data_IF_359857224222
#
_entry.id   IF_359857224222
#
_cell.length_a   1.000
_cell.length_b   1.000
_cell.length_c   1.000
_cell.angle_alpha   90.00
_cell.angle_beta   90.00
_cell.angle_gamma   90.00
#
_symmetry.space_group_name_H-M   'P 1'
#
loop_
_entity.id
_entity.type
_entity.pdbx_description
1 polymer ?
#
# COMPACT_ATOMS: atom_id res chain seq x y z
N UNK A 1 -21.22 44.96 34.77
CA UNK A 1 -21.06 43.64 34.97
C UNK A 1 -20.40 43.40 32.88
N UNK A 2 -19.51 42.41 33.38
CA UNK A 2 -18.35 42.21 32.30
C UNK A 2 -18.34 40.89 32.14
N UNK A 3 -18.91 40.31 31.25
CA UNK A 3 -19.21 38.43 30.93
C UNK A 3 -18.03 38.12 30.38
N UNK A 4 -17.36 36.92 30.60
CA UNK A 4 -15.94 36.48 30.15
C UNK A 4 -16.58 35.26 29.40
N UNK A 5 -17.27 35.07 27.95
CA UNK A 5 -16.96 34.23 27.22
C UNK A 5 -15.79 33.34 27.02
N UNK A 6 -15.33 32.44 27.63
CA UNK A 6 -14.51 31.36 27.56
C UNK A 6 -14.77 30.70 26.32
N UNK A 7 -14.04 31.34 24.66
CA UNK A 7 -14.12 30.38 24.40
C UNK A 7 -13.45 28.83 23.99
N UNK A 8 -13.98 27.76 24.32
CA UNK A 8 -13.05 26.66 24.10
C UNK A 8 -12.54 26.74 23.24
N UNK A 9 -11.38 26.75 22.63
CA UNK A 9 -10.41 26.34 21.50
C UNK A 9 -11.00 24.60 21.00
N UNK A 10 -11.58 24.43 20.46
CA UNK A 10 -11.08 22.99 19.63
C UNK A 10 -10.05 22.43 19.21
N UNK A 11 -9.67 21.90 20.15
CA UNK A 11 -8.03 21.32 19.46
C UNK A 11 -8.79 19.87 18.87
N UNK A 12 -8.27 20.09 17.20
CA UNK A 12 -8.70 18.81 16.12
C UNK A 12 -7.64 17.80 16.98
N UNK A 13 -8.32 16.55 17.37
CA UNK A 13 -7.77 15.18 17.18
C UNK A 13 -5.94 15.18 16.52
N UNK A 14 -5.33 14.59 16.86
CA UNK A 14 -3.82 14.67 16.67
C UNK A 14 -3.87 13.52 14.97
N UNK A 15 -5.11 12.99 14.62
CA UNK A 15 -5.46 12.28 13.46
C UNK A 15 -5.92 13.12 12.68
N UNK A 16 -6.38 14.62 12.70
CA UNK A 16 -7.05 15.13 11.70
C UNK A 16 -5.75 16.43 11.35
N UNK A 17 -5.04 16.74 12.46
CA UNK A 17 -3.93 17.27 11.74
C UNK A 17 -2.81 16.98 11.21
N UNK A 18 -2.77 15.54 11.22
CA UNK A 18 -2.23 15.10 10.70
C UNK A 18 -2.19 14.61 8.88
N UNK A 19 -3.85 14.40 8.88
CA UNK A 19 -4.38 14.60 7.32
C UNK A 19 -4.06 16.06 7.26
N UNK A 20 -4.29 17.43 7.58
CA UNK A 20 -4.33 18.39 7.33
C UNK A 20 -3.09 18.82 6.84
N UNK A 21 -1.68 18.63 7.58
CA UNK A 21 -0.32 18.08 7.41
C UNK A 21 0.12 17.62 5.87
N UNK A 22 -0.28 16.73 5.96
CA UNK A 22 0.27 15.50 4.68
C UNK A 22 -0.59 16.77 3.25
N UNK A 23 -1.94 17.01 3.39
CA UNK A 23 -2.38 17.98 2.72
C UNK A 23 -1.78 19.00 2.16
N UNK A 24 -1.07 20.04 3.65
CA UNK A 24 -0.07 20.87 3.43
C UNK A 24 1.19 21.04 3.00
N UNK A 25 1.56 19.64 3.26
CA UNK A 25 3.65 19.57 2.23
C UNK A 25 3.67 18.93 1.27
N UNK A 26 2.37 19.29 0.44
CA UNK A 26 2.47 19.51 -1.23
C UNK A 26 2.77 20.45 -1.61
N UNK A 27 4.00 21.07 -1.47
CA UNK A 27 4.98 21.55 -2.81
C UNK A 27 4.79 20.81 -3.13
N UNK A 28 3.44 20.37 -4.14
CA UNK A 28 4.07 19.36 -5.37
C UNK A 28 3.35 20.57 -6.53
N UNK A 29 4.20 20.64 -7.54
CA UNK A 29 3.95 21.53 -8.91
C UNK A 29 2.13 21.57 -8.89
N UNK A 30 1.80 22.77 -9.64
CA UNK A 30 0.65 22.63 -9.60
C UNK A 30 -0.02 21.78 -11.38
N UNK A 31 -0.35 20.62 -11.46
CA UNK A 31 -0.66 19.64 -12.23
C UNK A 31 -2.34 20.33 -12.94
N UNK A 32 -1.96 20.72 -13.79
CA UNK A 32 -3.50 20.87 -14.79
C UNK A 32 -3.54 20.13 -15.83
N UNK A 33 -4.86 19.76 -16.00
CA UNK A 33 -5.15 18.93 -17.47
C UNK A 33 -5.06 20.20 -18.58
N UNK A 34 -4.15 19.69 -19.75
CA UNK A 34 -4.08 20.65 -20.53
C UNK A 34 -5.26 20.08 -21.61
N UNK A 35 -5.81 20.59 -21.45
CA UNK A 35 -6.61 21.18 -22.66
C UNK A 35 -6.80 21.70 -23.78
N UNK A 36 -5.97 21.85 -24.77
CA UNK A 36 -5.27 21.67 -25.97
C UNK A 36 -6.20 20.55 -26.54
N UNK A 37 -6.39 20.70 -27.71
CA UNK A 37 -7.26 19.81 -28.88
C UNK A 37 -6.17 18.87 -29.40
N UNK A 38 -4.75 19.34 -29.68
CA UNK A 38 -3.65 18.36 -29.79
C UNK A 38 -3.06 17.46 -28.83
N UNK A 39 -3.62 17.87 -27.54
CA UNK A 39 -3.61 16.58 -26.43
C UNK A 39 -4.33 15.85 -25.96
N UNK A 40 -5.82 16.61 -26.10
CA UNK A 40 -6.75 15.96 -25.62
C UNK A 40 -7.54 15.20 -26.97
N UNK A 41 -7.03 15.20 -28.03
CA UNK A 41 -7.51 14.46 -29.56
C UNK A 41 -8.83 14.86 -29.84
N UNK A 42 -9.77 13.69 -30.11
CA UNK A 42 -11.11 14.03 -30.68
C UNK A 42 -11.92 13.32 -29.07
N UNK A 43 -12.82 13.64 -29.01
CA UNK A 43 -13.95 13.06 -28.04
C UNK A 43 -14.40 11.56 -27.94
N UNK A 44 -13.78 10.69 -26.62
CA UNK A 44 -14.49 9.18 -27.08
C UNK A 44 -15.66 9.42 -26.31
N UNK A 45 -16.69 8.57 -27.24
CA UNK A 45 -17.69 8.47 -27.31
C UNK A 45 -17.91 7.64 -25.69
N UNK A 46 -19.63 7.50 -24.93
CA UNK A 46 -19.10 6.82 -23.69
C UNK A 46 -18.95 4.86 -23.76
N UNK A 47 -19.48 4.69 -24.64
CA UNK A 47 -18.63 3.36 -24.81
C UNK A 47 -17.49 3.17 -24.88
N UNK A 48 -16.47 3.41 -26.11
CA UNK A 48 -15.70 3.39 -26.37
C UNK A 48 -14.42 3.72 -24.75
N UNK A 49 -14.90 4.98 -23.79
CA UNK A 49 -14.38 5.42 -22.29
C UNK A 49 -14.92 4.08 -21.88
N UNK A 50 -16.30 3.81 -21.67
CA UNK A 50 -16.21 2.13 -20.47
C UNK A 50 -15.07 1.01 -21.48
N UNK A 51 -15.04 0.98 -22.37
CA UNK A 51 -13.94 -0.15 -22.80
C UNK A 51 -12.72 -0.06 -22.51
N UNK A 52 -12.23 1.43 -22.49
CA UNK A 52 -11.05 1.68 -22.36
C UNK A 52 -10.93 1.67 -20.74
N UNK A 53 -11.80 2.35 -20.03
CA UNK A 53 -11.59 2.04 -18.51
C UNK A 53 -11.55 0.38 -18.09
N UNK A 54 -12.35 -0.26 -18.74
CA UNK A 54 -12.65 -1.61 -18.10
C UNK A 54 -11.26 -2.64 -18.79
N UNK A 55 -10.67 -2.34 -19.35
CA UNK A 55 -9.28 -2.93 -20.05
C UNK A 55 -8.67 -2.20 -19.35
N UNK A 56 -8.34 -1.16 -18.52
CA UNK A 56 -7.58 -0.14 -18.12
C UNK A 56 -7.27 -0.93 -16.38
N UNK A 57 -8.26 -1.33 -16.04
CA UNK A 57 -8.83 -1.76 -14.92
C UNK A 57 -8.17 -3.32 -14.57
N UNK A 58 -8.53 -4.34 -15.49
CA UNK A 58 -8.12 -5.41 -15.86
C UNK A 58 -6.94 -5.56 -16.02
N UNK A 59 -5.60 -4.50 -16.79
CA UNK A 59 -4.48 -4.30 -16.87
C UNK A 59 -3.70 -4.49 -15.62
N UNK A 60 -4.49 -3.61 -15.14
CA UNK A 60 -3.94 -2.78 -13.79
C UNK A 60 -3.95 -4.39 -12.56
N UNK A 61 -5.52 -4.76 -12.21
CA UNK A 61 -5.28 -5.78 -11.09
C UNK A 61 -5.29 -7.16 -11.94
N UNK A 62 -5.14 -7.52 -13.14
CA UNK A 62 -5.22 -8.74 -13.77
C UNK A 62 -6.73 -9.34 -13.39
N UNK A 63 -7.36 -9.79 -11.86
CA UNK A 63 -8.48 -9.96 -12.04
C UNK A 63 -9.37 -8.94 -11.30
N UNK A 64 -10.54 -8.01 -11.81
CA UNK A 64 -11.27 -7.47 -12.00
C UNK A 64 -12.57 -7.74 -11.12
N UNK A 65 -12.59 -7.51 -9.76
CA UNK A 65 -13.91 -7.15 -8.71
C UNK A 65 -14.33 -5.39 -8.27
N UNK A 66 -15.75 -5.43 -7.96
CA UNK A 66 -16.19 -4.94 -7.48
C UNK A 66 -15.58 -3.77 -6.28
N UNK A 67 -15.35 -4.56 -5.58
CA UNK A 67 -14.91 -3.89 -4.42
C UNK A 67 -13.44 -3.10 -4.87
N UNK A 68 -12.94 -3.44 -5.86
CA UNK A 68 -11.27 -2.79 -6.39
C UNK A 68 -11.92 -1.67 -7.37
N UNK A 69 -12.78 -1.65 -8.36
CA UNK A 69 -13.41 -0.62 -9.16
C UNK A 69 -13.75 0.50 -7.87
N UNK A 70 -14.22 0.35 -6.74
CA UNK A 70 -14.41 1.51 -5.85
C UNK A 70 -13.17 2.13 -5.29
N UNK A 71 -12.33 1.68 -5.48
CA UNK A 71 -10.82 2.43 -5.06
C UNK A 71 -10.40 3.60 -5.93
N UNK A 72 -10.86 3.50 -7.04
CA UNK A 72 -10.53 4.06 -8.53
C UNK A 72 -11.25 5.59 -8.45
N UNK A 73 -10.44 6.77 -8.78
CA UNK A 73 -11.29 7.83 -9.33
C UNK A 73 -12.07 8.22 -10.45
N UNK A 74 -12.37 9.01 -11.14
CA UNK A 74 -12.79 9.14 -12.38
C UNK A 74 -13.33 8.09 -13.33
N UNK A 75 -13.84 7.03 -12.83
CA UNK A 75 -14.39 6.01 -13.71
C UNK A 75 -15.83 6.17 -14.07
N UNK A 76 -16.16 6.02 -15.04
CA UNK A 76 -17.40 5.08 -15.17
C UNK A 76 -18.60 4.57 -14.22
N UNK A 77 -19.84 4.70 -14.32
CA UNK A 77 -20.81 3.94 -12.98
C UNK A 77 -20.44 2.15 -13.63
N UNK A 78 -20.36 1.33 -12.94
CA UNK A 78 -20.11 -0.14 -12.68
C UNK A 78 -21.02 -0.82 -13.45
N UNK A 79 -22.47 -0.33 -13.60
CA UNK A 79 -23.18 -0.96 -14.87
C UNK A 79 -22.62 -0.91 -16.37
N UNK A 80 -21.86 0.01 -16.73
CA UNK A 80 -21.30 0.49 -17.58
C UNK A 80 -20.64 -0.49 -17.68
N UNK A 81 -19.13 -0.61 -16.95
CA UNK A 81 -18.06 -1.14 -17.39
C UNK A 81 -18.48 -2.55 -17.31
N UNK A 82 -19.67 -2.85 -16.24
CA UNK A 82 -20.08 -4.62 -16.78
C UNK A 82 -20.80 -5.31 -17.55
N UNK A 83 -21.18 -3.98 -18.72
CA UNK A 83 -21.83 -4.23 -19.48
C UNK A 83 -20.82 -4.78 -20.82
N UNK A 84 -19.51 -3.82 -20.62
CA UNK A 84 -18.59 -4.47 -21.63
C UNK A 84 -17.69 -5.43 -21.07
N UNK A 85 -17.69 -5.58 -19.89
CA UNK A 85 -17.03 -6.86 -19.32
C UNK A 85 -17.54 -8.06 -19.64
N UNK A 86 -18.75 -8.10 -19.49
CA UNK A 86 -19.85 -8.99 -20.38
C UNK A 86 -19.69 -9.86 -21.69
N UNK A 87 -19.30 -8.01 -22.67
CA UNK A 87 -19.11 -8.26 -23.56
C UNK A 87 -17.74 -9.07 -24.21
N UNK A 88 -16.72 -8.43 -23.21
CA UNK A 88 -15.34 -9.11 -23.61
C UNK A 88 -15.37 -10.52 -22.88
N UNK A 89 -16.42 -10.84 -22.09
CA UNK A 89 -16.26 -12.41 -21.74
C UNK A 89 -16.59 -13.22 -22.93
N UNK A 90 -18.39 -12.68 -22.93
CA UNK A 90 -18.23 -13.55 -24.81
C UNK A 90 -17.22 -13.38 -25.57
N UNK A 91 -16.76 -12.49 -26.18
CA UNK A 91 -15.87 -12.38 -26.94
C UNK A 91 -14.83 -13.58 -26.69
N UNK A 92 -14.59 -13.89 -25.58
CA UNK A 92 -13.43 -15.37 -24.80
C UNK A 92 -11.99 -14.31 -24.41
N UNK A 93 -12.07 -12.89 -24.58
CA UNK A 93 -10.88 -11.89 -24.19
C UNK A 93 -10.56 -12.04 -22.76
N UNK A 94 -11.85 -12.07 -21.79
CA UNK A 94 -11.67 -12.32 -20.46
C UNK A 94 -12.74 -13.95 -19.75
N UNK A 95 -12.41 -13.96 -18.51
CA UNK A 95 -12.69 -15.17 -17.94
C UNK A 95 -13.62 -14.44 -16.54
N UNK A 96 -14.99 -15.31 -16.33
CA UNK A 96 -15.32 -14.51 -15.76
C UNK A 96 -15.93 -15.87 -14.45
N UNK A 97 -15.57 -15.57 -13.16
CA UNK A 97 -15.88 -16.50 -12.10
C UNK A 97 -15.43 -15.99 -10.59
N UNK A 98 -15.12 -17.01 -9.45
CA UNK A 98 -14.55 -16.48 -8.29
C UNK A 98 -13.32 -17.25 -8.17
N UNK A 99 -12.50 -16.04 -8.43
CA UNK A 99 -11.03 -17.07 -8.04
C UNK A 99 -10.27 -16.27 -6.45
N UNK A 100 -10.82 -15.31 -6.04
CA UNK A 100 -10.43 -14.74 -4.80
C UNK A 100 -11.56 -15.00 -3.97
N UNK A 101 -11.31 -15.72 -2.80
CA UNK A 101 -12.68 -16.08 -1.66
C UNK A 101 -12.60 -14.46 -0.80
N UNK A 102 -13.51 -14.90 0.37
CA UNK A 102 -13.89 -13.63 0.94
C UNK A 102 -14.45 -12.10 0.14
N UNK A 103 -14.42 -12.42 -1.37
CA UNK A 103 -15.48 -11.07 -1.64
C UNK A 103 -16.46 -11.51 -2.52
N UNK A 104 -17.36 -9.93 -2.68
CA UNK A 104 -18.52 -10.50 -2.93
C UNK A 104 -18.99 -10.57 -4.29
N UNK A 105 -19.86 -11.13 -5.09
CA UNK A 105 -20.07 -11.37 -6.28
C UNK A 105 -18.91 -12.09 -7.27
N UNK A 106 -19.16 -11.55 -8.54
CA UNK A 106 -19.04 -11.87 -10.16
C UNK A 106 -17.57 -11.51 -10.18
N UNK A 107 -16.89 -12.06 -10.72
CA UNK A 107 -15.16 -11.72 -10.80
C UNK A 107 -14.40 -11.67 -12.50
N UNK A 108 -13.89 -10.92 -12.69
CA UNK A 108 -13.38 -10.77 -14.14
C UNK A 108 -12.07 -10.93 -14.21
N UNK A 109 -11.40 -11.75 -14.92
CA UNK A 109 -9.52 -12.14 -14.80
C UNK A 109 -9.34 -12.24 -16.60
N UNK A 110 -8.21 -11.52 -16.55
CA UNK A 110 -7.74 -12.24 -18.33
C UNK A 110 -7.09 -13.44 -18.05
N UNK A 111 -6.87 -14.10 -19.26
CA UNK A 111 -6.95 -15.56 -19.40
C UNK A 111 -5.30 -15.85 -18.74
N UNK A 112 -4.28 -15.14 -18.51
CA UNK A 112 -3.16 -15.01 -18.17
C UNK A 112 -2.86 -15.13 -16.23
N UNK A 113 -3.52 -14.20 -15.85
CA UNK A 113 -4.10 -13.99 -14.37
C UNK A 113 -4.60 -15.59 -13.94
N UNK A 114 -5.68 -16.40 -15.02
CA UNK A 114 -6.17 -17.38 -14.74
C UNK A 114 -5.04 -18.69 -14.45
N UNK A 115 -4.18 -18.80 -15.40
CA UNK A 115 -3.47 -19.51 -16.06
C UNK A 115 -2.30 -19.57 -14.87
N UNK A 116 -2.01 -18.50 -14.32
CA UNK A 116 -0.89 -18.06 -13.34
C UNK A 116 -1.45 -18.57 -11.90
N UNK A 117 -2.97 -18.32 -11.35
CA UNK A 117 -3.18 -19.23 -10.55
C UNK A 117 -3.52 -20.44 -10.09
N UNK A 118 -3.98 -21.41 -12.20
CA UNK A 118 -3.74 -22.76 -11.99
C UNK A 118 -2.26 -23.00 -11.81
N UNK A 119 -1.20 -22.38 -12.32
CA UNK A 119 0.19 -22.70 -12.32
C UNK A 119 0.50 -22.49 -11.01
N UNK A 120 -0.08 -21.99 -9.80
CA UNK A 120 0.50 -21.77 -8.38
C UNK A 120 -0.10 -22.65 -7.50
N UNK A 121 -1.39 -23.26 -8.44
CA UNK A 121 -2.13 -24.53 -7.23
C UNK A 121 -1.43 -25.88 -7.76
N UNK A 122 -1.17 -25.85 -8.72
CA UNK A 122 -0.27 -26.86 -9.04
C UNK A 122 1.35 -27.08 -8.73
N UNK A 123 2.12 -26.36 -8.76
CA UNK A 123 3.52 -25.85 -9.10
C UNK A 123 3.36 -25.18 -7.84
N UNK A 124 3.88 -25.48 -6.25
CA UNK A 124 3.77 -24.53 -5.54
C UNK A 124 5.55 -24.49 -5.27
N UNK A 125 5.65 -23.83 -6.31
CA UNK A 125 7.47 -23.36 -6.23
C UNK A 125 7.72 -21.82 -5.95
N UNK A 126 7.31 -21.56 -4.55
CA UNK A 126 8.03 -19.96 -4.21
C UNK A 126 9.41 -20.60 -3.75
N UNK A 127 10.53 -19.93 -4.64
CA UNK A 127 11.89 -20.18 -4.15
C UNK A 127 11.96 -20.53 -2.58
N UNK A 128 13.37 -21.10 -1.89
CA UNK A 128 13.63 -21.33 -0.86
C UNK A 128 12.81 -19.62 0.11
N UNK A 129 12.34 -19.54 1.23
CA UNK A 129 11.84 -17.86 1.59
C UNK A 129 12.07 -16.61 0.81
N UNK A 130 11.01 -16.31 -0.09
CA UNK A 130 10.98 -15.02 -0.71
C UNK A 130 10.23 -13.99 0.17
N UNK A 131 11.05 -12.81 0.13
CA UNK A 131 10.21 -12.05 0.73
C UNK A 131 9.98 -10.48 -0.57
N UNK A 132 8.95 -9.97 0.10
CA UNK A 132 8.60 -8.51 -0.75
C UNK A 132 8.30 -7.46 -0.18
N UNK A 133 8.72 -6.47 -0.44
CA UNK A 133 7.83 -5.28 -0.01
C UNK A 133 7.19 -4.17 -0.95
N UNK A 134 5.91 -4.04 -0.58
CA UNK A 134 5.36 -3.14 -1.31
C UNK A 134 4.62 -1.77 -0.62
N UNK A 135 4.71 -0.86 -1.00
CA UNK A 135 3.91 0.59 -0.56
C UNK A 135 2.20 0.28 -0.56
N UNK A 136 1.48 0.41 0.63
CA UNK A 136 0.34 0.65 0.75
C UNK A 136 -0.35 1.04 -0.27
N UNK A 137 -0.17 1.96 -1.18
CA UNK A 137 -0.62 2.35 -2.55
C UNK A 137 -0.48 1.92 -3.05
N UNK A 138 0.37 0.73 -3.66
CA UNK A 138 0.60 -0.28 -4.65
C UNK A 138 -0.63 -0.78 -5.13
N UNK A 139 -1.14 -0.46 -6.38
CA UNK A 139 -2.20 -1.80 -6.81
C UNK A 139 -2.23 -3.11 -6.84
N UNK A 140 -0.65 -3.47 -6.66
CA UNK A 140 -0.66 -4.79 -6.61
C UNK A 140 -0.73 -5.85 -5.11
N UNK A 141 -1.01 -4.63 -4.30
CA UNK A 141 -1.26 -4.95 -2.61
C UNK A 141 -2.71 -4.96 -2.82
N UNK A 142 -4.02 -6.37 -2.85
CA UNK A 142 -5.33 -6.62 -3.36
C UNK A 142 -5.94 -6.07 -2.00
N UNK A 143 -5.05 -6.24 -0.64
CA UNK A 143 -5.48 -5.68 0.79
C UNK A 143 -5.76 -4.44 1.03
N UNK A 144 -6.66 -3.70 2.02
CA UNK A 144 -7.21 -2.83 2.87
C UNK A 144 -8.25 -2.42 1.95
N UNK A 145 -9.33 -2.07 2.88
CA UNK A 145 -10.76 -2.08 2.14
C UNK A 145 -11.77 -3.23 2.78
N UNK A 146 -12.09 -3.61 1.63
CA UNK A 146 -12.87 -4.96 1.78
C UNK A 146 -12.73 -5.97 2.40
N UNK A 147 -11.24 -6.53 2.44
CA UNK A 147 -10.57 -8.00 2.50
C UNK A 147 -10.02 -7.57 4.04
N UNK A 148 -10.09 -8.20 4.60
CA UNK A 148 -9.55 -8.20 5.91
C UNK A 148 -8.06 -9.25 5.91
N UNK A 149 -7.44 -9.18 6.58
CA UNK A 149 -6.07 -9.79 6.67
C UNK A 149 -5.71 -9.86 7.90
N UNK A 150 -6.42 -10.22 8.99
CA UNK A 150 -6.27 -11.38 9.86
C UNK A 150 -4.57 -10.53 10.72
N UNK A 151 -3.92 -9.70 10.56
CA UNK A 151 -2.82 -9.14 10.45
C UNK A 151 -2.78 -8.78 12.14
N UNK A 152 -2.02 -9.82 12.47
CA UNK A 152 -2.06 -9.19 14.27
C UNK A 152 -0.54 -9.03 14.64
N UNK A 153 -0.62 -8.24 15.59
CA UNK A 153 0.65 -7.93 16.46
C UNK A 153 1.24 -9.02 17.34
N UNK A 154 2.28 -9.39 17.96
CA UNK A 154 3.10 -10.22 18.58
C UNK A 154 2.15 -10.66 20.14
N UNK A 155 1.03 -9.49 20.24
CA UNK A 155 -0.04 -9.61 21.09
C UNK A 155 -1.56 -9.62 20.78
N UNK A 156 -1.40 -10.10 19.44
CA UNK A 156 -2.73 -10.99 19.13
C UNK A 156 -3.54 -9.82 18.80
N UNK A 157 -3.71 -8.34 18.84
CA UNK A 157 -4.17 -7.32 18.58
C UNK A 157 -3.96 -7.00 16.95
N UNK A 158 -4.85 -6.58 16.56
CA UNK A 158 -5.05 -6.30 15.08
C UNK A 158 -3.94 -5.36 14.48
N UNK A 159 -3.17 -5.17 13.42
CA UNK A 159 -2.57 -4.44 13.17
C UNK A 159 -3.33 -3.18 11.94
N UNK A 160 -3.50 -2.09 12.10
CA UNK A 160 -4.73 -1.49 11.37
C UNK A 160 -3.88 -0.57 10.55
N UNK A 161 -3.49 -1.27 9.29
CA UNK A 161 -2.65 -0.74 8.06
C UNK A 161 -3.14 0.86 7.53
N UNK A 162 -2.47 1.81 7.63
CA UNK A 162 -2.91 2.62 6.51
C UNK A 162 -2.68 2.73 4.96
N UNK A 163 -3.43 3.09 4.08
CA UNK A 163 -2.67 2.96 3.03
C UNK A 163 -2.20 5.05 2.68
N UNK A 164 -0.75 5.04 2.61
CA UNK A 164 -0.07 6.23 2.47
C UNK A 164 0.93 5.92 1.56
N UNK A 165 1.77 6.72 0.85
CA UNK A 165 2.60 6.71 -0.15
C UNK A 165 4.35 6.35 1.18
N UNK A 166 3.76 7.23 2.28
CA UNK A 166 4.79 7.28 3.12
C UNK A 166 5.42 5.31 3.92
N UNK A 167 4.22 4.68 3.97
CA UNK A 167 3.45 3.48 4.39
C UNK A 167 4.44 2.23 3.39
N UNK A 168 4.49 1.22 4.02
CA UNK A 168 4.99 0.04 3.46
C UNK A 168 4.76 -1.36 4.35
N UNK A 169 4.56 -2.57 3.76
CA UNK A 169 4.43 -3.62 4.07
C UNK A 169 5.67 -4.71 3.55
N UNK A 170 5.86 -5.12 4.43
CA UNK A 170 6.73 -6.58 4.21
C UNK A 170 6.32 -7.98 4.66
N UNK A 171 5.98 -8.54 3.20
CA UNK A 171 5.30 -9.72 3.24
C UNK A 171 6.82 -11.07 3.36
N UNK A 172 6.51 -12.03 3.72
CA UNK A 172 7.32 -13.38 4.14
C UNK A 172 6.59 -14.31 3.40
N UNK A 173 7.01 -14.94 1.82
CA UNK A 173 6.71 -15.77 1.19
C UNK A 173 4.86 -14.95 0.76
N UNK A 174 3.80 -15.52 1.37
CA UNK A 174 2.36 -14.69 0.88
C UNK A 174 1.74 -14.29 2.32
N UNK A 175 2.44 -14.19 3.15
CA UNK A 175 2.14 -13.58 4.35
C UNK A 175 2.56 -11.87 4.90
N UNK A 176 1.62 -10.99 5.68
CA UNK A 176 2.74 -9.76 5.89
C UNK A 176 3.28 -10.15 7.24
N UNK A 177 4.45 -9.57 6.82
CA UNK A 177 5.54 -10.05 8.38
C UNK A 177 5.48 -8.85 8.54
N UNK A 178 5.40 -7.55 8.26
CA UNK A 178 6.09 -6.60 9.49
C UNK A 178 4.80 -5.54 8.21
N UNK A 179 4.76 -4.13 9.19
CA UNK A 179 4.08 -3.41 8.81
C UNK A 179 5.49 -1.40 9.09
N UNK A 180 5.52 -0.80 8.10
CA UNK A 180 6.29 0.18 7.82
C UNK A 180 5.94 1.48 7.93
N UNK A 181 4.76 2.43 9.20
CA UNK A 181 4.71 3.41 9.26
C UNK A 181 5.67 4.24 9.10
N UNK A 182 5.57 5.37 8.14
CA UNK A 182 6.38 6.79 7.82
C UNK A 182 7.66 6.02 7.39
N UNK A 183 7.97 5.27 6.65
CA UNK A 183 9.07 5.06 6.41
C UNK A 183 9.88 4.46 7.67
N UNK A 184 9.34 3.34 8.10
CA UNK A 184 10.10 2.69 9.26
C UNK A 184 9.70 3.83 10.48
N UNK A 185 9.37 4.57 10.82
CA UNK A 185 8.99 5.41 12.01
C UNK A 185 8.54 4.99 12.93
N UNK A 186 7.60 4.16 12.59
CA UNK A 186 7.31 3.04 13.21
C UNK A 186 6.70 1.98 12.93
N UNK A 187 7.49 0.47 13.42
CA UNK A 187 7.24 -0.76 12.69
C UNK A 187 6.43 -1.44 13.92
N UNK A 188 5.68 -2.30 12.85
CA UNK A 188 4.66 -3.68 13.39
C UNK A 188 4.89 -4.65 13.08
N UNK A 189 5.44 -5.45 13.94
CA UNK A 189 6.53 -6.77 13.57
C UNK A 189 4.32 -7.35 14.09
N UNK A 190 4.29 -8.55 12.52
CA UNK A 190 3.22 -9.98 13.06
C UNK A 190 3.32 -10.63 13.97
N UNK A 191 2.47 -11.30 14.85
CA UNK A 191 2.18 -12.78 14.96
C UNK A 191 3.64 -13.57 14.92
N UNK A 192 3.62 -13.85 13.74
CA UNK A 192 4.39 -14.61 12.90
C UNK A 192 5.95 -14.35 12.68
N UNK A 193 5.90 -13.02 13.28
CA UNK A 193 7.47 -12.53 12.88
C UNK A 193 8.56 -13.40 13.65
N UNK A 194 9.87 -13.84 13.09
CA UNK A 194 10.80 -14.30 13.35
C UNK A 194 12.54 -14.14 12.93
N UNK A 195 13.37 -13.86 14.08
CA UNK A 195 14.55 -13.36 14.09
C UNK A 195 15.30 -13.58 12.34
N UNK A 196 14.63 -14.57 12.07
CA UNK A 196 15.36 -14.69 10.42
C UNK A 196 15.10 -13.90 9.45
N UNK A 197 13.61 -12.97 9.52
CA UNK A 197 12.83 -12.06 8.82
C UNK A 197 13.98 -10.70 8.72
N UNK A 198 14.65 -10.84 10.03
CA UNK A 198 15.67 -9.19 10.26
C UNK A 198 16.25 -9.17 9.35
N UNK A 199 16.74 -9.68 8.25
CA UNK A 199 17.56 -9.26 7.41
C UNK A 199 17.02 -8.74 6.29
N UNK A 200 16.00 -9.26 5.86
CA UNK A 200 14.81 -8.67 4.64
C UNK A 200 14.36 -7.21 5.27
N UNK A 201 13.67 -6.97 6.19
CA UNK A 201 13.61 -5.85 6.77
C UNK A 201 14.78 -4.87 7.09
N UNK A 202 15.54 -5.05 7.74
CA UNK A 202 16.81 -4.53 7.46
C UNK A 202 17.35 -3.79 5.69
N UNK A 203 17.24 -4.47 4.62
CA UNK A 203 18.01 -4.81 3.49
C UNK A 203 16.68 -3.67 2.29
N UNK A 204 15.50 -3.98 3.24
CA UNK A 204 14.34 -3.00 2.29
C UNK A 204 14.57 -1.61 2.98
N UNK A 205 14.64 -1.44 4.45
CA UNK A 205 14.74 -0.17 5.03
C UNK A 205 16.12 0.70 4.39
N UNK A 206 17.13 -0.24 4.43
CA UNK A 206 18.36 0.08 3.87
C UNK A 206 17.96 0.66 1.77
N UNK A 207 17.01 -0.23 1.40
CA UNK A 207 16.96 0.68 0.15
C UNK A 207 16.29 1.50 -0.15
N UNK A 208 15.50 2.35 0.64
CA UNK A 208 15.42 3.51 0.91
C UNK A 208 16.34 4.65 0.46
N UNK A 209 17.27 4.39 1.37
CA UNK A 209 18.61 5.33 1.16
C UNK A 209 19.35 4.70 0.33
N UNK A 210 19.17 3.99 -0.57
CA UNK A 210 20.10 3.71 -1.92
C UNK A 210 19.90 4.60 -2.79
N UNK A 211 18.77 5.08 -2.96
CA UNK A 211 17.91 6.22 -3.85
C UNK A 211 19.32 6.84 -3.57
N UNK A 212 19.33 8.21 -4.89
CA UNK A 212 19.95 9.03 -5.27
C UNK A 212 19.72 10.49 -4.41
N UNK A 213 20.39 11.57 -3.45
CA UNK A 213 19.67 12.34 -2.46
C UNK A 213 18.23 13.11 -3.12
N UNK A 214 18.87 13.33 -4.23
CA UNK A 214 17.03 14.49 -4.91
C UNK A 214 16.43 13.37 -5.53
N UNK A 215 16.41 12.36 -4.69
CA UNK A 215 14.90 11.48 -5.18
C UNK A 215 14.45 10.97 -3.66
N UNK A 216 15.12 11.13 -2.87
CA UNK A 216 14.65 10.17 -1.37
C UNK A 216 13.92 11.16 -0.62
N UNK A 217 12.93 10.16 -0.40
CA UNK A 217 11.76 10.38 0.39
C UNK A 217 12.31 10.68 1.98
N UNK A 218 13.47 10.74 2.19
CA UNK A 218 14.00 10.84 3.44
C UNK A 218 15.28 11.41 3.25
N UNK A 219 15.91 11.98 4.19
CA UNK A 219 17.54 12.33 4.09
C UNK A 219 18.25 11.37 5.09
N UNK A 220 17.21 10.58 5.99
CA UNK A 220 17.57 9.40 6.64
C UNK A 220 16.33 8.57 7.64
N UNK A 221 16.81 7.68 8.23
CA UNK A 221 15.59 6.77 8.87
C UNK A 221 15.32 6.78 10.18
N UNK A 222 14.50 7.12 10.62
CA UNK A 222 14.71 7.51 12.55
C UNK A 222 13.28 6.37 12.93
N UNK A 223 13.68 5.40 13.62
CA UNK A 223 13.09 4.13 14.50
C UNK A 223 12.29 4.94 15.62
N UNK A 224 11.33 5.18 15.98
CA UNK A 224 10.91 5.28 17.33
C UNK A 224 10.09 4.55 17.99
N UNK A 225 9.62 3.46 17.51
CA UNK A 225 8.57 2.51 18.05
C UNK A 225 8.73 1.45 17.03
N UNK A 226 8.53 0.05 18.17
CA UNK A 226 8.30 -1.22 17.53
C UNK A 226 7.51 -2.06 18.25
N UNK A 227 5.85 -2.40 17.13
CA UNK A 227 5.14 -2.69 18.62
C UNK A 227 4.66 -2.31 19.40
N UNK A 228 4.40 -0.50 19.47
CA UNK A 228 4.34 0.60 20.16
C UNK A 228 5.11 0.51 21.36
N UNK A 229 6.53 -0.04 21.74
CA UNK A 229 7.41 -0.01 22.23
C UNK A 229 8.60 0.91 21.91
N UNK A 230 9.27 1.48 22.72
CA UNK A 230 10.21 2.04 22.42
C UNK A 230 11.50 1.54 21.85
N UNK A 231 11.58 2.15 20.36
CA UNK A 231 12.93 0.99 19.55
C UNK A 231 14.28 0.69 20.10
N UNK A 232 14.41 1.84 21.17
CA UNK A 232 15.79 1.24 22.03
C UNK A 232 15.88 0.00 23.20
N UNK A 233 14.75 -0.13 23.36
CA UNK A 233 14.37 -0.86 24.56
C UNK A 233 14.05 -2.69 24.11
N UNK A 234 13.65 -2.02 22.71
CA UNK A 234 13.08 -3.43 22.24
C UNK A 234 14.05 -4.98 21.74
N UNK A 235 13.50 -5.89 21.67
CA UNK A 235 14.46 -7.26 21.45
C UNK A 235 15.37 -6.59 20.14
N UNK A 236 14.79 -5.95 19.35
CA UNK A 236 15.25 -5.86 18.09
C UNK A 236 16.55 -4.79 17.32
N UNK A 237 16.34 -4.35 18.51
CA UNK A 237 17.45 -2.60 18.72
C UNK A 237 18.72 -3.45 18.53
N UNK A 238 19.41 -4.63 19.43
CA UNK A 238 20.63 -4.94 19.32
C UNK A 238 21.02 -5.39 17.74
N UNK A 239 20.01 -5.80 16.69
CA UNK A 239 20.34 -6.55 15.46
C UNK A 239 20.38 -5.25 14.89
N UNK A 240 19.57 -4.19 15.11
CA UNK A 240 19.63 -2.78 14.10
C UNK A 240 20.60 -1.89 14.30
N UNK A 241 21.03 -2.04 15.88
CA UNK A 241 22.67 -1.08 15.73
C UNK A 241 24.06 -2.43 15.55
N UNK A 242 23.98 -3.58 15.22
CA UNK A 242 24.93 -4.31 14.01
C UNK A 242 24.88 -3.98 12.90
N UNK A 243 23.65 -3.72 12.43
CA UNK A 243 23.47 -3.56 10.92
C UNK A 243 23.56 -1.69 10.48
N UNK A 244 23.97 -1.02 11.31
CA UNK A 244 24.42 0.13 11.04
C UNK A 244 23.57 1.57 11.69
N UNK A 245 22.98 0.95 12.08
CA UNK A 245 21.86 2.12 13.09
C UNK A 245 22.77 2.69 14.18
N UNK A 246 22.35 4.07 14.58
CA UNK A 246 22.77 4.68 15.22
C UNK A 246 21.83 5.18 16.86
N UNK A 247 22.02 4.92 17.99
CA UNK A 247 21.33 5.45 18.98
C UNK A 247 20.97 6.97 19.46
N UNK A 248 20.25 7.91 19.31
CA UNK A 248 19.88 8.80 19.25
C UNK A 248 18.90 9.20 19.92
N UNK A 249 18.86 9.78 21.87
CA UNK A 249 17.91 10.48 22.35
C UNK A 249 16.69 8.80 22.71
N UNK A 250 15.92 8.96 21.71
CA UNK A 250 14.67 7.66 22.20
C UNK A 250 14.49 6.85 20.89
N UNK A 251 15.22 7.50 19.72
CA UNK A 251 15.45 6.56 18.36
C UNK A 251 16.21 6.08 17.85
N UNK A 252 16.18 5.24 17.05
CA UNK A 252 17.61 4.19 16.37
C UNK A 252 17.23 5.20 14.81
N UNK A 253 18.17 5.66 14.41
CA UNK A 253 18.58 6.22 13.30
C UNK A 253 19.66 5.98 12.42
N UNK A 254 19.17 5.72 10.80
CA UNK A 254 20.00 5.14 9.99
C UNK A 254 20.82 5.98 8.99
N UNK A 255 22.09 6.81 9.10
CA UNK A 255 22.07 7.50 8.19
C UNK A 255 22.85 6.85 6.46
N UNK A 256 22.32 7.74 5.04
CA UNK A 256 23.00 7.17 3.85
C UNK A 256 24.64 6.71 4.22
N UNK A 257 25.05 6.89 5.13
CA UNK A 257 26.59 6.61 5.08
C UNK A 257 26.20 5.55 5.51
N UNK A 258 25.65 4.91 6.17
CA UNK A 258 25.80 3.36 6.81
C UNK A 258 25.05 2.05 5.99
N UNK A 259 24.75 2.63 4.69
CA UNK A 259 23.57 2.26 3.91
C UNK A 259 24.44 1.43 2.45
#
# INVERSE_FOLDING_TARGET
WSSHDRQRRYQPSFRRAIRERVALTQTEGRWFLTNSFGVLGRESGMAERAERQARLLLQRYGILVKEWYRRESGLLHWPQLFHVLKRLEWQGEIRRGYFIAGLSGVQFALPEAVALLQKLQTEPQLPATSHLCLSTIDPALPFGGVVDWDFNDLNGNKIAVTRAASNHLLFWNEEPAAYCENFASRLWLGEKWRDEMNPALIAMIKSWLRVPAALRSRARIEILQINGENAKTNKLAETLLQNGFESEGEKLVLWPSAV
#
